data_IF_443694921418
#
_entry.id   IF_443694921418
#
_cell.length_a   1.000
_cell.length_b   1.000
_cell.length_c   1.000
_cell.angle_alpha   90.00
_cell.angle_beta   90.00
_cell.angle_gamma   90.00
#
_symmetry.space_group_name_H-M   'P 1'
#
loop_
_entity.id
_entity.type
_entity.pdbx_description
1 polymer ?
#
# COMPACT_ATOMS: atom_id res chain seq x y z
N UNK A 1 19.30 -18.17 -38.44
CA UNK A 1 19.20 -18.84 -36.98
C UNK A 1 19.61 -18.73 -35.94
N UNK A 2 18.54 -19.76 -35.18
CA UNK A 2 18.55 -18.92 -33.56
C UNK A 2 19.72 -19.25 -32.60
N UNK A 3 20.49 -18.07 -32.27
CA UNK A 3 21.46 -19.06 -30.97
C UNK A 3 21.01 -19.88 -29.89
N UNK A 4 20.73 -20.92 -29.68
CA UNK A 4 20.40 -21.57 -28.54
C UNK A 4 21.37 -21.79 -27.81
N UNK A 5 21.27 -20.71 -26.44
CA UNK A 5 22.64 -20.78 -25.67
C UNK A 5 22.63 -22.32 -25.04
N UNK A 6 23.81 -22.41 -24.73
CA UNK A 6 24.27 -24.19 -24.73
C UNK A 6 23.66 -24.05 -22.49
N UNK A 7 23.21 -25.02 -22.55
CA UNK A 7 23.24 -25.58 -21.07
C UNK A 7 23.88 -24.94 -20.39
N UNK A 8 24.86 -24.64 -20.19
CA UNK A 8 25.50 -24.25 -19.40
C UNK A 8 25.77 -22.69 -19.39
N UNK A 9 25.51 -21.66 -20.36
CA UNK A 9 25.00 -20.47 -20.80
C UNK A 9 23.61 -20.19 -19.63
N UNK A 10 22.75 -21.08 -19.98
CA UNK A 10 21.56 -20.80 -19.45
C UNK A 10 21.45 -21.34 -17.45
N UNK A 11 22.49 -21.88 -16.92
CA UNK A 11 23.06 -22.14 -15.90
C UNK A 11 23.94 -20.72 -15.04
N UNK A 12 24.53 -20.39 -16.03
CA UNK A 12 24.96 -19.01 -16.03
C UNK A 12 24.33 -17.80 -15.35
N UNK A 13 23.01 -17.51 -16.41
CA UNK A 13 21.97 -16.08 -16.38
C UNK A 13 21.28 -16.87 -14.49
N UNK A 14 20.84 -18.28 -15.01
CA UNK A 14 20.52 -18.23 -13.24
C UNK A 14 20.91 -18.00 -12.31
N UNK A 15 21.91 -18.18 -11.99
CA UNK A 15 23.22 -18.08 -10.89
C UNK A 15 23.57 -16.52 -11.20
N UNK A 16 23.29 -15.88 -12.02
CA UNK A 16 23.65 -14.17 -11.68
C UNK A 16 22.66 -13.53 -11.19
N UNK A 17 21.13 -13.82 -11.45
CA UNK A 17 19.83 -13.46 -11.28
C UNK A 17 19.60 -13.94 -9.76
N UNK A 18 20.66 -15.16 -9.38
CA UNK A 18 20.14 -15.50 -7.47
C UNK A 18 21.55 -14.48 -7.11
N UNK A 19 22.80 -14.86 -7.67
CA UNK A 19 23.15 -13.55 -7.01
C UNK A 19 23.07 -12.10 -6.97
N UNK A 20 22.50 -11.58 -7.80
CA UNK A 20 21.89 -10.16 -7.84
C UNK A 20 20.61 -10.28 -6.72
N UNK A 21 20.14 -11.01 -6.80
CA UNK A 21 18.63 -11.36 -5.57
C UNK A 21 19.31 -11.17 -4.62
N UNK A 22 19.74 -11.68 -4.30
CA UNK A 22 20.73 -11.96 -2.84
C UNK A 22 21.49 -11.25 -2.32
N UNK A 23 22.63 -10.26 -3.03
CA UNK A 23 22.98 -8.88 -2.52
C UNK A 23 22.55 -8.15 -2.74
N UNK A 24 21.32 -7.46 -3.40
CA UNK A 24 20.09 -6.80 -3.45
C UNK A 24 19.36 -6.96 -1.77
N UNK A 25 19.04 -8.40 -1.55
CA UNK A 25 18.37 -8.80 -0.29
C UNK A 25 19.39 -8.25 1.02
N UNK A 26 20.49 -8.66 0.91
CA UNK A 26 21.44 -8.59 1.92
C UNK A 26 21.89 -7.03 2.13
N UNK A 27 21.60 -5.90 1.14
CA UNK A 27 22.66 -4.81 1.50
C UNK A 27 21.06 -4.32 2.45
N UNK A 28 20.18 -4.75 1.77
CA UNK A 28 19.08 -3.57 2.99
C UNK A 28 18.93 -4.19 4.27
N UNK A 29 20.02 -3.62 5.37
CA UNK A 29 20.00 -3.84 6.72
C UNK A 29 18.85 -4.37 7.20
N UNK A 30 18.48 -5.01 8.59
CA UNK A 30 17.34 -5.23 9.18
C UNK A 30 16.62 -3.88 9.81
N UNK A 31 17.92 -2.72 10.16
CA UNK A 31 17.94 -1.07 10.31
C UNK A 31 17.27 -0.60 9.99
N UNK A 32 17.42 -0.92 7.95
CA UNK A 32 17.03 -0.27 7.43
C UNK A 32 16.22 -0.64 6.75
N UNK A 33 15.62 -1.66 6.63
CA UNK A 33 14.13 -2.34 6.35
C UNK A 33 12.72 -1.93 7.43
N UNK A 34 13.71 -1.50 8.69
CA UNK A 34 12.60 -0.64 9.92
C UNK A 34 11.88 0.67 9.45
N UNK A 35 13.16 1.29 9.11
CA UNK A 35 13.62 2.71 8.94
C UNK A 35 11.95 2.99 7.41
N UNK A 36 12.42 2.20 6.19
CA UNK A 36 11.79 2.42 5.16
C UNK A 36 10.62 1.97 5.53
N UNK A 37 10.16 1.38 6.44
CA UNK A 37 9.06 0.62 7.22
C UNK A 37 7.81 1.84 8.00
N UNK A 38 9.13 2.57 8.50
CA UNK A 38 8.62 3.67 8.96
C UNK A 38 8.06 4.69 9.20
N UNK A 39 8.98 5.67 8.14
CA UNK A 39 9.14 7.19 7.71
C UNK A 39 7.34 6.89 6.43
N UNK A 40 7.52 6.25 5.55
CA UNK A 40 6.34 5.97 4.55
C UNK A 40 5.64 5.84 4.75
N UNK A 41 5.13 4.67 5.80
CA UNK A 41 3.64 4.50 6.20
C UNK A 41 2.57 5.69 6.89
N UNK A 42 3.20 6.91 6.94
CA UNK A 42 2.51 7.98 7.54
C UNK A 42 2.76 9.63 6.40
N UNK A 43 3.20 9.30 5.12
CA UNK A 43 3.32 10.28 4.09
C UNK A 43 2.79 9.80 2.67
N UNK A 44 1.63 10.67 2.30
CA UNK A 44 1.14 10.40 1.13
C UNK A 44 1.30 10.20 -0.15
N UNK A 45 1.49 9.12 -0.75
CA UNK A 45 2.52 8.89 -2.35
C UNK A 45 1.71 9.72 -3.27
N UNK A 46 1.06 10.48 -3.24
CA UNK A 46 0.52 11.45 -3.93
C UNK A 46 1.51 12.89 -4.11
N UNK A 47 1.42 13.16 -2.93
CA UNK A 47 2.15 15.33 -2.61
C UNK A 47 2.70 14.97 -1.36
N UNK A 48 3.52 13.65 -1.03
CA UNK A 48 4.35 13.18 0.16
C UNK A 48 4.11 14.23 1.45
N UNK A 49 2.53 14.74 2.04
CA UNK A 49 2.37 15.33 2.91
C UNK A 49 1.95 14.23 4.06
N UNK A 50 1.71 14.54 5.31
CA UNK A 50 2.05 13.45 6.49
C UNK A 50 0.05 13.20 6.35
N UNK A 51 -0.08 11.95 6.62
CA UNK A 51 -1.27 11.63 7.01
C UNK A 51 -1.73 11.62 7.94
N UNK A 52 -3.21 12.68 8.73
CA UNK A 52 -3.56 12.56 9.24
C UNK A 52 -4.75 11.00 9.72
N UNK A 53 -4.43 10.50 11.06
CA UNK A 53 -5.52 9.69 11.38
C UNK A 53 -6.69 10.19 11.80
N UNK A 54 -8.06 9.55 11.57
CA UNK A 54 -9.36 9.46 11.70
C UNK A 54 -10.16 8.29 11.60
N UNK A 55 -11.07 8.42 13.02
CA UNK A 55 -11.95 7.14 13.42
C UNK A 55 -13.18 7.11 12.37
N UNK A 56 -13.19 6.16 11.72
CA UNK A 56 -14.98 5.57 10.94
C UNK A 56 -15.90 5.67 12.15
N UNK A 57 -16.80 6.93 12.91
CA UNK A 57 -17.71 6.57 13.42
C UNK A 57 -18.11 5.64 14.82
N UNK A 58 -16.89 5.97 15.49
CA UNK A 58 -16.92 4.66 16.58
C UNK A 58 -16.93 3.56 16.65
N UNK A 59 -16.41 2.87 15.11
CA UNK A 59 -16.35 1.64 14.92
C UNK A 59 -14.73 0.83 15.05
N UNK A 60 -14.12 2.05 15.58
CA UNK A 60 -12.49 1.72 16.53
C UNK A 60 -11.77 1.16 14.83
N UNK A 61 -12.37 1.68 13.89
CA UNK A 61 -11.53 1.69 12.32
C UNK A 61 -11.03 3.04 12.03
N UNK A 62 -9.44 2.59 12.30
CA UNK A 62 -8.83 4.25 12.68
C UNK A 62 -8.12 4.28 10.73
N UNK A 63 -8.24 5.11 9.82
CA UNK A 63 -8.23 5.54 8.43
C UNK A 63 -7.17 6.35 8.58
N UNK A 64 -6.03 6.80 7.62
CA UNK A 64 -5.18 7.72 7.39
C UNK A 64 -5.75 8.75 6.00
N UNK A 65 -5.87 10.22 6.68
CA UNK A 65 -6.74 10.97 5.36
C UNK A 65 -5.26 12.04 5.39
N UNK A 66 -5.14 12.55 3.87
CA UNK A 66 -4.36 13.45 3.29
C UNK A 66 -5.12 14.53 3.64
N UNK A 67 -3.86 15.44 4.14
CA UNK A 67 -4.72 17.06 4.35
C UNK A 67 -4.85 17.50 2.86
N UNK A 68 -3.79 17.42 2.28
CA UNK A 68 -3.78 18.46 1.06
C UNK A 68 -4.53 17.99 0.24
N UNK A 69 -4.86 16.27 0.08
CA UNK A 69 -5.06 15.89 -1.69
C UNK A 69 -6.45 15.26 -1.37
N UNK A 70 -6.83 15.04 0.02
CA UNK A 70 -8.23 14.60 0.19
C UNK A 70 -7.72 13.09 0.48
N UNK A 71 -6.85 12.04 -0.32
CA UNK A 71 -6.54 10.99 -0.26
C UNK A 71 -6.87 10.26 0.98
N UNK A 72 -7.68 8.98 0.97
CA UNK A 72 -7.55 8.02 1.99
C UNK A 72 -6.80 7.13 1.73
N UNK A 73 -6.18 6.38 3.03
CA UNK A 73 -5.16 5.58 2.92
C UNK A 73 -5.75 4.48 4.03
N UNK A 74 -5.43 3.37 3.97
CA UNK A 74 -5.87 1.89 4.75
C UNK A 74 -5.19 1.33 4.79
N UNK A 75 -4.54 0.50 6.49
CA UNK A 75 -3.91 -0.86 6.22
C UNK A 75 -4.66 -1.96 5.94
N UNK A 76 -4.35 -2.79 5.72
CA UNK A 76 -4.62 -4.06 4.96
C UNK A 76 -5.75 -4.36 6.41
N UNK A 77 -5.46 -4.62 7.54
CA UNK A 77 -6.67 -5.34 8.48
C UNK A 77 -7.56 -4.15 8.59
N UNK A 78 -7.12 -3.00 8.66
CA UNK A 78 -8.57 -2.20 8.86
C UNK A 78 -9.54 -2.43 7.27
N UNK A 79 -9.11 -2.46 6.37
CA UNK A 79 -9.82 -2.62 4.78
C UNK A 79 -10.74 -3.89 5.16
N UNK A 80 -10.01 -5.10 5.86
CA UNK A 80 -10.59 -6.43 5.82
C UNK A 80 -11.83 -6.07 7.10
N UNK A 81 -11.42 -5.09 8.13
CA UNK A 81 -12.57 -4.79 9.00
C UNK A 81 -13.57 -4.28 8.76
N UNK A 82 -13.63 -3.31 7.53
CA UNK A 82 -14.47 -2.43 6.94
C UNK A 82 -15.53 -2.93 6.26
N UNK A 83 -15.05 -3.87 5.24
CA UNK A 83 -15.80 -5.13 4.39
C UNK A 83 -16.39 -5.89 5.23
N UNK A 84 -16.42 -6.23 6.83
CA UNK A 84 -16.87 -7.01 7.15
C UNK A 84 -18.38 -6.71 8.42
N UNK A 85 -18.26 -5.31 8.39
CA UNK A 85 -19.45 -4.16 8.96
C UNK A 85 -19.84 -3.58 8.27
N UNK A 86 -21.41 -4.11 8.25
CA UNK A 86 -21.91 -2.71 7.22
C UNK A 86 -22.31 -1.49 7.52
N UNK A 87 -22.11 -1.07 8.67
CA UNK A 87 -22.16 0.34 9.11
C UNK A 87 -20.63 0.92 8.54
N UNK A 88 -19.36 0.23 9.00
CA UNK A 88 -18.93 0.74 8.57
C UNK A 88 -18.36 1.29 7.35
N UNK A 89 -18.71 0.55 5.98
CA UNK A 89 -18.98 0.84 4.53
C UNK A 89 -19.38 2.24 4.20
N UNK A 90 -21.31 1.76 4.94
CA UNK A 90 -21.95 3.19 5.15
C UNK A 90 -21.01 4.80 5.42
N UNK A 91 -20.11 4.54 6.73
CA UNK A 91 -19.56 5.92 6.98
C UNK A 91 -18.51 6.13 6.31
N UNK A 92 -17.82 4.74 5.53
CA UNK A 92 -16.51 5.10 4.65
C UNK A 92 -16.98 5.64 2.97
N UNK A 93 -18.46 5.18 2.75
CA UNK A 93 -18.94 5.84 1.28
C UNK A 93 -19.17 7.13 1.81
N UNK A 94 -19.76 7.66 3.17
CA UNK A 94 -20.13 9.11 3.04
C UNK A 94 -18.85 10.06 3.54
N UNK A 95 -17.40 9.12 3.91
CA UNK A 95 -16.29 9.88 3.74
C UNK A 95 -16.14 10.27 2.33
N UNK A 96 -15.62 9.36 1.79
CA UNK A 96 -15.05 8.64 -0.07
C UNK A 96 -16.12 9.93 -0.89
N UNK A 97 -17.18 10.04 -0.50
CA UNK A 97 -18.62 11.13 -1.16
C UNK A 97 -17.79 12.47 -0.78
N UNK A 98 -17.78 12.41 0.54
CA UNK A 98 -16.77 13.97 0.41
C UNK A 98 -16.01 14.15 0.54
N UNK A 99 -14.84 13.51 0.73
CA UNK A 99 -13.58 13.75 0.15
C UNK A 99 -13.42 13.67 -1.77
N UNK A 100 -13.83 12.88 -1.95
CA UNK A 100 -13.84 13.21 -3.71
C UNK A 100 -14.92 13.85 -4.67
N UNK A 101 -15.98 14.44 -3.91
CA UNK A 101 -16.85 15.34 -4.39
C UNK A 101 -17.85 14.63 -5.45
N UNK A 102 -17.86 13.37 -5.01
CA UNK A 102 -18.46 12.59 -5.84
C UNK A 102 -20.09 11.58 -5.18
N UNK A 103 -21.04 12.19 -5.42
CA UNK A 103 -22.29 11.77 -4.52
C UNK A 103 -22.58 10.16 -5.22
N UNK A 104 -22.46 9.35 -4.29
CA UNK A 104 -22.53 7.49 -4.60
C UNK A 104 -24.04 7.34 -4.46
N UNK A 105 -24.93 7.21 -5.07
CA UNK A 105 -26.32 6.64 -5.07
C UNK A 105 -26.31 5.38 -4.16
N UNK A 106 -27.59 5.44 -3.41
CA UNK A 106 -27.70 4.48 -2.16
C UNK A 106 -28.20 3.07 -3.38
N UNK A 107 -28.32 3.42 -4.66
CA UNK A 107 -28.75 1.91 -5.31
C UNK A 107 -28.31 1.85 -6.63
N UNK A 108 -27.63 0.88 -7.19
CA UNK A 108 -27.75 0.41 -8.89
C UNK A 108 -28.85 -0.32 -9.21
#
# INVERSE_FOLDING_TARGET
>A
MGFKPSGEEEKWAQQQDIDVKKEFSERISKEDRQRIKKSDLYECPKDKTKLVPIELNGTGIIVNKCETCGGIWFDRKNIERCIQHPKSQKDLIKILSKTIGIEFPDHI
#
